data_IF_464091249203
#
_entry.id   IF_464091249203
#
_cell.length_a   1.000
_cell.length_b   1.000
_cell.length_c   1.000
_cell.angle_alpha   90.00
_cell.angle_beta   90.00
_cell.angle_gamma   90.00
#
_symmetry.space_group_name_H-M   'P 1'
#
loop_
_entity.id
_entity.type
_entity.pdbx_description
1 polymer ?
#
# COMPACT_ATOMS: atom_id res chain seq x y z
N UNK A 1 4.75 11.88 -17.03
CA UNK A 1 3.12 12.19 -16.87
C UNK A 1 2.79 11.64 -15.91
N UNK A 2 1.69 12.47 -14.96
CA UNK A 2 0.56 11.76 -13.76
C UNK A 2 0.49 10.64 -14.29
N UNK A 3 -0.33 10.31 -15.74
CA UNK A 3 -0.78 9.24 -15.86
C UNK A 3 0.33 8.30 -16.09
N UNK A 4 1.08 7.99 -16.97
CA UNK A 4 2.37 7.52 -17.08
C UNK A 4 2.95 6.77 -15.45
N UNK A 5 3.40 7.70 -14.74
CA UNK A 5 3.33 6.99 -13.62
C UNK A 5 2.68 6.14 -12.65
N UNK A 6 1.00 6.31 -13.05
CA UNK A 6 0.16 5.42 -12.43
C UNK A 6 0.05 4.33 -13.31
N UNK A 7 0.49 3.98 -14.44
CA UNK A 7 0.65 3.12 -15.08
C UNK A 7 1.84 2.53 -14.69
N UNK A 8 3.15 2.77 -14.42
CA UNK A 8 4.32 1.88 -13.69
C UNK A 8 3.95 1.42 -12.30
N UNK A 9 3.51 2.10 -11.50
CA UNK A 9 3.08 1.76 -10.18
C UNK A 9 2.04 0.34 -10.60
N UNK A 10 1.14 0.89 -11.51
CA UNK A 10 0.12 -0.16 -11.81
C UNK A 10 0.39 -1.90 -12.09
N UNK A 11 1.67 -1.69 -13.50
CA UNK A 11 2.30 -3.06 -13.84
C UNK A 11 3.46 -3.24 -12.63
N UNK A 12 3.90 -2.56 -11.71
CA UNK A 12 4.71 -2.95 -10.75
C UNK A 12 3.68 -3.70 -9.24
N UNK A 13 2.49 -3.47 -9.37
CA UNK A 13 1.24 -4.24 -8.75
C UNK A 13 0.67 -5.25 -9.22
N UNK A 14 0.76 -5.35 -10.35
CA UNK A 14 0.23 -6.43 -11.18
C UNK A 14 1.17 -7.88 -11.48
N UNK A 15 2.23 -7.29 -11.48
CA UNK A 15 3.32 -8.42 -10.89
C UNK A 15 4.02 -8.60 -10.07
N UNK A 16 3.69 -8.79 -8.18
CA UNK A 16 3.80 -9.06 -7.55
C UNK A 16 2.89 -9.51 -7.28
N UNK A 17 3.02 -10.84 -6.50
CA UNK A 17 2.19 -11.95 -5.70
C UNK A 17 1.54 -12.19 -4.59
N UNK A 18 2.25 -10.67 -3.41
CA UNK A 18 1.82 -10.93 -2.12
C UNK A 18 1.69 -8.98 -2.03
N UNK A 19 1.37 -8.10 -2.47
CA UNK A 19 1.37 -6.27 -1.77
C UNK A 19 0.50 -6.76 -1.06
N UNK A 20 0.91 -5.80 0.12
CA UNK A 20 0.46 -5.28 1.37
C UNK A 20 0.25 -4.09 1.14
N UNK A 21 -1.12 -3.46 1.55
CA UNK A 21 -1.64 -2.18 1.62
C UNK A 21 -1.48 -1.67 2.93
N UNK A 22 -0.38 -0.53 2.81
CA UNK A 22 -0.18 0.24 4.16
C UNK A 22 -0.61 1.78 3.99
N UNK A 23 -1.77 1.79 5.04
CA UNK A 23 -2.75 3.01 5.07
C UNK A 23 -1.91 4.24 6.21
N UNK A 24 -1.13 5.21 5.37
CA UNK A 24 -1.17 6.06 6.81
C UNK A 24 -2.16 7.47 6.68
N UNK A 25 -1.95 8.14 7.88
CA UNK A 25 -2.92 9.60 8.03
C UNK A 25 -3.39 9.98 6.51
N UNK A 26 -2.58 10.17 5.46
CA UNK A 26 -2.91 10.72 4.04
C UNK A 26 -4.19 9.82 3.25
N UNK A 27 -4.52 8.61 3.90
CA UNK A 27 -5.49 7.55 3.27
C UNK A 27 -6.60 8.11 4.21
N UNK A 28 -6.94 9.38 4.77
CA UNK A 28 -7.80 9.09 5.77
C UNK A 28 -8.94 9.52 4.66
N UNK A 29 -10.00 9.34 5.24
CA UNK A 29 -11.21 9.15 3.68
C UNK A 29 -11.49 8.45 2.42
N UNK A 30 -10.30 7.53 2.71
CA UNK A 30 -10.50 6.21 1.35
C UNK A 30 -10.26 5.15 1.78
N UNK A 31 -11.51 5.10 2.92
CA UNK A 31 -11.56 3.62 3.56
C UNK A 31 -12.14 2.43 2.43
N UNK A 32 -13.22 3.00 1.86
CA UNK A 32 -13.34 1.99 0.54
C UNK A 32 -12.71 1.76 -0.77
N UNK A 33 -12.11 2.75 -1.39
CA UNK A 33 -10.99 2.41 -2.38
C UNK A 33 -10.06 1.72 -1.54
N UNK A 34 -9.75 1.80 -0.01
CA UNK A 34 -8.47 0.95 0.50
C UNK A 34 -9.46 -0.28 0.33
N UNK A 35 -10.68 -0.43 0.52
CA UNK A 35 -11.13 -1.89 0.70
C UNK A 35 -11.15 -2.55 -0.65
N UNK A 36 -11.57 -1.67 -1.66
CA UNK A 36 -11.85 -2.06 -2.99
C UNK A 36 -10.49 -2.84 -3.67
N UNK A 37 -9.43 -1.82 -3.17
CA UNK A 37 -7.82 -2.51 -3.99
C UNK A 37 -7.46 -3.43 -2.90
N UNK A 38 -7.72 -3.66 -1.67
CA UNK A 38 -7.71 -4.61 -0.95
C UNK A 38 -8.54 -6.14 -1.45
N UNK A 39 -9.82 -5.66 -2.13
CA UNK A 39 -10.53 -7.13 -2.60
C UNK A 39 -9.93 -7.44 -4.42
N UNK A 40 -9.58 -6.28 -4.80
CA UNK A 40 -8.78 -6.87 -6.41
C UNK A 40 -7.68 -7.73 -6.38
N UNK A 41 -6.92 -7.07 -5.09
CA UNK A 41 -5.72 -7.33 -5.27
C UNK A 41 -5.22 -9.03 -4.04
N UNK A 42 -6.47 -9.06 -3.30
CA UNK A 42 -6.14 -10.13 -2.45
C UNK A 42 -5.32 -9.55 -1.77
N UNK A 43 -5.48 -8.54 -1.34
CA UNK A 43 -4.55 -7.84 -0.49
C UNK A 43 -4.64 -7.43 1.17
N UNK A 44 -3.93 -7.92 1.99
CA UNK A 44 -4.18 -6.90 3.22
C UNK A 44 -3.75 -5.75 3.50
N UNK A 45 -4.48 -5.59 4.59
CA UNK A 45 -4.43 -4.04 4.94
C UNK A 45 -4.23 -4.00 6.22
N UNK A 46 -2.46 -3.29 6.48
CA UNK A 46 -2.61 -2.12 7.50
C UNK A 46 -2.24 -1.09 7.63
N UNK A 47 -2.29 -0.51 9.09
CA UNK A 47 -2.46 1.00 9.28
C UNK A 47 -1.90 1.32 10.34
N UNK A 48 -1.35 2.54 9.89
CA UNK A 48 -0.65 3.30 10.77
C UNK A 48 -1.92 3.86 12.62
N UNK A 49 -0.97 3.95 13.35
CA UNK A 49 -1.76 4.04 14.84
C UNK A 49 -3.19 5.23 14.45
N UNK A 50 -2.24 6.65 13.62
CA UNK A 50 -2.87 7.52 13.25
C UNK A 50 -4.33 7.30 12.08
N UNK A 51 -4.19 6.05 11.32
CA UNK A 51 -4.86 5.88 10.28
C UNK A 51 -6.05 4.67 10.81
N UNK A 52 -5.87 4.35 12.01
CA UNK A 52 -6.92 3.42 12.55
C UNK A 52 -8.37 3.43 12.46
N UNK A 53 -9.40 2.66 11.91
CA UNK A 53 -10.28 2.91 11.31
C UNK A 53 -10.86 3.50 10.13
N UNK A 54 -9.43 4.00 9.43
CA UNK A 54 -9.42 4.10 7.88
C UNK A 54 -10.69 3.11 7.85
N UNK A 55 -10.66 1.97 7.46
CA UNK A 55 -11.25 0.57 7.03
C UNK A 55 -11.66 -0.22 8.47
N UNK A 56 -12.98 -0.68 7.94
CA UNK A 56 -13.47 -0.73 9.14
C UNK A 56 -12.38 -2.28 9.79
N UNK A 57 -12.66 -2.42 10.57
CA UNK A 57 -11.61 -3.28 11.85
C UNK A 57 -12.33 -4.76 11.99
N UNK A 58 -13.43 -5.14 11.41
CA UNK A 58 -14.07 -6.51 11.11
C UNK A 58 -13.69 -7.19 9.62
N UNK A 59 -13.78 -6.14 8.83
CA UNK A 59 -12.77 -5.83 7.24
C UNK A 59 -11.51 -7.72 7.18
N UNK A 60 -12.48 -8.60 6.40
CA UNK A 60 -11.73 -9.57 6.40
C UNK A 60 -10.24 -9.89 5.94
N UNK A 61 -9.76 -8.57 5.80
CA UNK A 61 -8.50 -8.44 4.95
C UNK A 61 -7.71 -7.16 5.87
N UNK A 62 -8.47 -6.62 7.00
CA UNK A 62 -8.14 -5.86 7.87
C UNK A 62 -6.92 -6.39 9.03
N UNK A 63 -5.52 -5.77 9.25
CA UNK A 63 -4.66 -6.52 9.55
C UNK A 63 -4.68 -5.66 11.32
N UNK A 64 -5.40 -4.42 11.30
CA UNK A 64 -5.39 -3.40 12.31
C UNK A 64 -3.79 -2.74 12.00
N UNK A 65 -3.47 -2.18 13.21
CA UNK A 65 -2.04 -1.54 13.22
C UNK A 65 -0.69 -1.94 12.92
N UNK A 66 0.08 -1.67 12.54
CA UNK A 66 1.36 -2.12 12.30
C UNK A 66 2.08 -1.15 13.22
N UNK A 67 3.06 -1.67 14.16
CA UNK A 67 3.87 -0.57 14.97
C UNK A 67 4.65 -1.72 16.03
N UNK A 68 5.21 -1.00 17.36
CA UNK A 68 5.54 -1.63 18.11
C UNK A 68 3.92 -2.11 19.12
N UNK A 69 2.89 -1.40 19.15
CA UNK A 69 1.77 -2.07 19.91
C UNK A 69 0.65 -2.48 18.97
N UNK A 70 1.39 -2.98 17.34
CA UNK A 70 0.30 -3.55 16.60
C UNK A 70 -0.14 -4.83 16.78
N UNK A 71 -0.48 -5.29 15.43
CA UNK A 71 -0.48 -7.11 15.78
C UNK A 71 0.40 -7.22 15.03
N UNK A 72 0.26 -8.82 15.57
CA UNK A 72 1.70 -9.87 14.93
C UNK A 72 1.44 -10.04 14.04
N UNK A 73 -0.19 -10.04 13.04
CA UNK A 73 0.01 -10.48 11.84
C UNK A 73 0.12 -9.40 10.93
N UNK A 74 -0.16 -7.75 11.19
CA UNK A 74 0.59 -6.86 10.09
C UNK A 74 1.92 -7.16 9.88
N UNK A 75 2.55 -7.25 11.50
CA UNK A 75 4.38 -7.39 11.09
C UNK A 75 4.55 -9.03 10.18
N UNK A 76 3.95 -9.97 10.11
CA UNK A 76 4.17 -11.09 9.65
C UNK A 76 4.28 -10.82 8.07
N UNK A 77 2.51 -9.77 7.70
CA UNK A 77 2.18 -9.79 6.77
C UNK A 77 3.68 -8.80 5.36
N UNK A 78 3.85 -8.14 6.49
CA UNK A 78 5.22 -7.11 6.17
C UNK A 78 6.43 -7.95 5.66
N UNK A 79 6.93 -8.83 6.53
CA UNK A 79 8.24 -10.07 6.36
C UNK A 79 7.92 -10.73 5.16
N UNK A 80 6.73 -11.51 4.87
CA UNK A 80 6.15 -12.22 3.69
C UNK A 80 5.69 -11.90 3.04
N UNK A 81 5.61 -10.53 2.64
CA UNK A 81 5.02 -9.78 1.38
C UNK A 81 6.21 -9.47 0.51
N UNK A 82 5.83 -9.25 -1.36
CA UNK A 82 7.07 -8.64 -2.03
C UNK A 82 6.64 -7.41 -2.49
N UNK A 83 5.44 -6.73 -1.75
CA UNK A 83 5.16 -5.08 -2.23
C UNK A 83 5.10 -4.82 -1.26
N UNK A 84 5.16 -3.50 -0.88
CA UNK A 84 4.21 -2.45 0.17
C UNK A 84 3.98 -1.69 -1.01
N UNK A 85 2.54 -1.20 -0.50
CA UNK A 85 1.90 0.01 -1.27
C UNK A 85 1.69 1.42 -0.15
N UNK A 86 2.41 2.08 0.10
CA UNK A 86 2.25 2.98 1.08
C UNK A 86 1.18 3.84 0.87
N UNK A 87 0.16 4.02 1.25
CA UNK A 87 -0.72 5.28 1.19
C UNK A 87 -0.56 6.33 2.16
N UNK A 88 0.08 7.63 1.96
CA UNK A 88 -0.04 8.84 3.06
C UNK A 88 0.71 8.56 3.89
N UNK A 89 1.76 7.97 4.15
CA UNK A 89 3.08 7.41 4.99
C UNK A 89 4.65 7.51 5.05
N UNK A 90 5.30 7.84 6.03
CA UNK A 90 6.26 7.84 6.29
C UNK A 90 7.24 6.34 6.35
N UNK A 91 6.33 5.51 6.48
CA UNK A 91 6.55 4.19 6.95
C UNK A 91 8.15 3.67 7.08
N UNK A 92 7.54 3.21 8.75
CA UNK A 92 9.22 3.65 9.36
C UNK A 92 9.56 1.99 10.40
N UNK A 93 9.04 1.12 9.29
CA UNK A 93 9.19 -0.32 9.95
C UNK A 93 10.50 -0.92 9.25
N UNK A 94 11.53 -0.61 8.94
CA UNK A 94 12.48 -1.22 8.11
C UNK A 94 13.22 -2.29 8.36
N UNK A 95 12.83 -2.63 9.75
CA UNK A 95 13.07 -3.66 10.41
C UNK A 95 12.93 -4.65 10.19
N UNK A 96 11.45 -4.93 9.67
CA UNK A 96 10.64 -6.03 9.24
C UNK A 96 10.63 -5.94 7.57
N UNK A 97 11.13 -5.55 7.19
CA UNK A 97 11.24 -5.42 5.80
C UNK A 97 12.15 -6.29 5.50
N UNK A 98 12.00 -7.70 4.01
CA UNK A 98 12.53 -8.49 3.72
C UNK A 98 13.55 -7.93 2.88
N UNK A 99 14.67 -8.18 2.00
CA UNK A 99 15.44 -7.96 1.14
C UNK A 99 14.39 -8.33 -0.05
N UNK A 100 14.45 -7.59 -1.10
CA UNK A 100 13.99 -7.60 -2.34
C UNK A 100 12.07 -7.11 -2.37
N UNK A 101 11.87 -7.11 -1.43
CA UNK A 101 10.39 -6.24 -1.41
C UNK A 101 10.55 -4.99 -2.09
N UNK A 102 9.78 -4.77 -2.85
CA UNK A 102 9.57 -3.91 -3.53
C UNK A 102 8.45 -2.60 -2.85
N UNK A 103 8.49 -1.31 -3.39
CA UNK A 103 7.69 0.03 -3.02
C UNK A 103 6.86 0.59 -3.81
N UNK A 104 6.06 0.84 -3.55
CA UNK A 104 4.74 1.87 -4.69
C UNK A 104 4.92 2.89 -3.22
N UNK A 105 4.54 4.35 -3.34
CA UNK A 105 4.69 4.92 -2.59
C UNK A 105 3.78 6.07 -2.98
N UNK A 106 2.43 6.54 -2.92
CA UNK A 106 1.80 7.80 -2.72
C UNK A 106 2.41 8.60 -1.33
N UNK A 107 2.54 10.21 -1.62
CA UNK A 107 2.55 11.44 -1.08
C UNK A 107 2.12 12.51 -1.51
N UNK A 108 1.31 13.62 -0.57
CA UNK A 108 0.93 15.22 -1.05
C UNK A 108 2.43 15.35 -1.14
N UNK A 109 3.37 15.24 -0.56
CA UNK A 109 4.68 16.01 -0.39
C UNK A 109 5.48 15.67 -1.20
N UNK A 110 6.10 15.95 -1.65
CA UNK A 110 7.30 14.80 -3.19
C UNK A 110 8.56 14.89 -1.98
N UNK A 111 8.96 15.69 -1.34
CA UNK A 111 9.72 15.35 -0.45
C UNK A 111 9.94 14.28 0.71
N UNK A 112 8.62 13.12 0.24
CA UNK A 112 8.80 12.40 1.38
C UNK A 112 8.91 11.24 0.89
N UNK A 113 8.35 10.98 -0.61
CA UNK A 113 8.90 9.92 -1.61
C UNK A 113 10.56 9.73 -1.25
N UNK A 114 10.85 8.38 -1.29
CA UNK A 114 11.61 7.73 -1.47
C UNK A 114 12.51 7.70 0.13
N UNK A 115 11.87 8.85 1.25
CA UNK A 115 12.65 9.69 2.21
C UNK A 115 13.40 8.45 3.28
N UNK A 116 12.47 7.17 3.16
CA UNK A 116 13.05 6.08 4.13
C UNK A 116 13.77 4.26 4.02
N UNK A 117 12.84 4.46 2.39
CA UNK A 117 13.26 3.82 1.38
C UNK A 117 13.63 3.85 0.30
N UNK A 118 14.41 3.43 -0.79
CA UNK A 118 14.56 3.53 -2.22
C UNK A 118 13.09 2.89 -3.29
N UNK A 119 12.24 3.78 -3.41
CA UNK A 119 11.17 3.37 -3.56
C UNK A 119 10.86 3.13 -5.39
N UNK A 120 9.87 2.17 -5.43
CA UNK A 120 10.20 1.66 -7.21
C UNK A 120 9.72 2.28 -7.91
N UNK A 121 8.35 2.55 -7.40
CA UNK A 121 7.44 3.91 -7.92
C UNK A 121 6.73 4.88 -6.80
N UNK A 122 7.11 6.21 -6.62
CA UNK A 122 6.62 7.15 -6.17
C UNK A 122 5.73 7.92 -6.99
N UNK A 123 4.40 8.13 -6.42
CA UNK A 123 3.29 9.13 -6.98
C UNK A 123 2.64 10.04 -5.82
N UNK A 124 3.18 11.42 -6.33
CA UNK A 124 2.95 12.53 -5.84
C UNK A 124 1.49 13.28 -6.27
N UNK A 125 0.90 13.33 -4.80
CA UNK A 125 -0.74 13.44 -5.39
C UNK A 125 -1.37 13.03 -3.42
N UNK A 126 -2.66 13.70 -3.43
CA UNK A 126 -3.54 12.97 -2.25
C UNK A 126 -3.78 12.03 -2.56
N UNK A 127 -3.45 11.08 -1.74
CA UNK A 127 -4.07 9.84 -1.79
C UNK A 127 -4.76 9.19 -1.68
N UNK A 128 -6.13 10.00 -1.47
CA UNK A 128 -7.17 9.22 -2.49
C UNK A 128 -8.07 9.16 -3.23
N UNK A 129 -7.30 10.61 -4.24
CA UNK A 129 -7.36 11.19 -5.82
C UNK A 129 -6.47 10.30 -6.34
N UNK A 130 -5.08 10.17 -5.76
CA UNK A 130 -4.34 9.01 -6.52
C UNK A 130 -5.45 7.23 -6.74
N UNK A 131 -5.39 6.90 -5.42
CA UNK A 131 -6.26 5.54 -5.36
C UNK A 131 -7.75 5.66 -6.61
N UNK A 132 -8.23 6.59 -6.76
CA UNK A 132 -9.74 7.01 -7.32
C UNK A 132 -9.15 6.51 -8.73
N UNK A 133 -7.66 7.10 -9.01
CA UNK A 133 -7.03 6.61 -10.63
C UNK A 133 -6.21 5.19 -10.67
N UNK A 134 -6.04 4.56 -9.56
CA UNK A 134 -5.08 3.60 -9.51
C UNK A 134 -6.46 2.45 -9.25
N UNK A 135 -7.21 2.72 -8.68
CA UNK A 135 -7.93 1.50 -8.54
C UNK A 135 -8.64 0.91 -9.19
N UNK A 136 -9.46 1.76 -10.11
CA UNK A 136 -10.10 0.57 -11.41
C UNK A 136 -9.24 0.19 -12.76
N UNK A 137 -7.49 0.25 -12.73
CA UNK A 137 -6.65 -0.38 -13.68
C UNK A 137 -5.90 -1.42 -12.81
N UNK A 138 -6.39 -1.89 -11.42
CA UNK A 138 -5.17 -2.84 -10.88
C UNK A 138 -5.89 -3.66 -10.77
N UNK A 139 -5.47 -4.80 -10.97
CA UNK A 139 -5.79 -6.17 -11.34
C UNK A 139 -4.93 -7.18 -10.56
N UNK A 140 -5.69 -7.97 -9.98
CA UNK A 140 -4.82 -9.16 -9.09
C UNK A 140 -4.44 -10.47 -10.77
N UNK A 141 -3.02 -11.08 -10.49
CA UNK A 141 -3.27 -12.09 -11.57
C UNK A 141 -2.45 -12.20 -12.93
N UNK A 142 -2.86 -10.46 -13.42
CA UNK A 142 -2.71 -10.48 -15.27
C UNK A 142 -1.57 -10.53 -15.36
N UNK A 143 -0.40 -10.65 -15.37
CA UNK A 143 1.26 -10.67 -15.66
C UNK A 143 1.30 -12.28 -16.07
N UNK A 144 1.00 -13.58 -15.94
CA UNK A 144 1.18 -14.39 -16.12
C UNK A 144 0.36 -15.87 -16.14
N UNK A 145 0.72 -16.25 -17.34
CA UNK A 145 -0.27 -17.34 -18.16
C UNK A 145 0.65 -18.59 -17.13
N UNK A 146 -0.26 -18.52 -16.13
CA UNK A 146 0.07 -19.64 -14.69
C UNK A 146 -0.12 -21.09 -15.56
#
# INVERSE_FOLDING_TARGET
>A
SADQDIQKAVDLINRCNRPVIFGGWGSRFSGDLLMELSRKLKAPIATTSRAKGVVHETYQYSLGVLGSIGTKYAAKAIRDCDLIIIIGSGFRQANLVSPGVKFVQIDKDPTRIGKTFDVHVGLVGDGHRVLEKLVPISQYGVGINR
#
